data_IF_428613777407
#
_entry.id   IF_428613777407
#
_cell.length_a   1.000
_cell.length_b   1.000
_cell.length_c   1.000
_cell.angle_alpha   90.00
_cell.angle_beta   90.00
_cell.angle_gamma   90.00
#
_symmetry.space_group_name_H-M   'P 1'
#
loop_
_entity.id
_entity.type
_entity.pdbx_description
1 polymer ?
#
# COMPACT_ATOMS: atom_id res chain seq x y z
N UNK A 1 -29.48 1.09 3.91
CA UNK A 1 -29.15 1.00 5.04
C UNK A 1 -28.67 -0.73 5.15
N UNK A 2 -27.24 -0.51 5.61
CA UNK A 2 -26.15 0.28 5.77
C UNK A 2 -24.80 0.50 4.81
N UNK A 3 -24.30 1.24 5.63
CA UNK A 3 -23.02 2.28 4.85
C UNK A 3 -22.00 0.97 4.37
N UNK A 4 -22.04 -0.03 3.66
CA UNK A 4 -20.96 -1.17 3.54
C UNK A 4 -19.39 -0.67 3.57
N UNK A 5 -19.51 0.63 2.63
CA UNK A 5 -18.19 1.33 3.16
C UNK A 5 -17.71 1.60 3.74
N UNK A 6 -17.90 1.89 4.75
CA UNK A 6 -17.22 2.44 6.46
C UNK A 6 -17.34 1.99 7.16
N UNK A 7 -17.55 0.04 6.91
CA UNK A 7 -17.55 -0.83 8.18
C UNK A 7 -16.09 -1.57 7.48
N UNK A 8 -16.15 -1.63 6.26
CA UNK A 8 -14.64 -3.03 5.29
C UNK A 8 -13.45 -2.41 5.67
N UNK A 9 -13.28 -0.89 6.55
CA UNK A 9 -11.90 -0.51 6.21
C UNK A 9 -10.97 -0.10 7.50
N UNK A 10 -11.46 -0.57 8.86
CA UNK A 10 -10.90 0.13 10.36
C UNK A 10 -9.80 -1.30 10.97
N UNK A 11 -10.10 -2.24 10.39
CA UNK A 11 -9.14 -4.00 10.98
C UNK A 11 -8.65 -4.29 9.53
N UNK A 12 -6.97 -4.47 9.78
CA UNK A 12 -6.29 -5.16 8.97
C UNK A 12 -7.12 -6.47 8.35
N UNK A 13 -7.82 -7.21 9.47
CA UNK A 13 -8.24 -8.17 8.90
C UNK A 13 -9.37 -8.54 8.00
N UNK A 14 -10.32 -7.29 8.18
CA UNK A 14 -11.64 -6.74 7.05
C UNK A 14 -10.96 -6.79 5.86
N UNK A 15 -9.90 -5.59 5.41
CA UNK A 15 -9.58 -5.32 3.94
C UNK A 15 -8.82 -6.66 3.40
N UNK A 16 -7.94 -7.57 4.37
CA UNK A 16 -7.88 -8.69 3.80
C UNK A 16 -8.86 -9.76 3.22
N UNK A 17 -9.71 -9.63 3.66
CA UNK A 17 -11.01 -10.68 3.12
C UNK A 17 -11.83 -10.68 2.35
N UNK A 18 -11.10 -9.24 1.21
CA UNK A 18 -11.69 -8.47 0.24
C UNK A 18 -10.73 -9.27 -0.82
N UNK A 19 -9.76 -9.76 -0.53
CA UNK A 19 -8.69 -10.39 -1.68
C UNK A 19 -8.82 -11.99 -1.69
N UNK A 20 -10.13 -12.35 -1.48
CA UNK A 20 -10.41 -13.88 -1.96
C UNK A 20 -10.18 -13.97 -3.38
N UNK A 21 -10.56 -13.26 -4.21
CA UNK A 21 -10.34 -13.41 -5.76
C UNK A 21 -8.93 -12.49 -6.14
N UNK A 22 -8.33 -12.08 -5.34
CA UNK A 22 -6.89 -11.57 -5.52
C UNK A 22 -6.42 -12.27 -7.05
N UNK A 23 -5.69 -12.09 -7.75
CA UNK A 23 -4.82 -11.99 -9.16
C UNK A 23 -3.67 -13.23 -8.96
N UNK A 24 -3.76 -14.48 -8.86
CA UNK A 24 -2.71 -15.25 -8.24
C UNK A 24 -1.23 -15.02 -8.79
N UNK A 25 -1.38 -14.27 -10.81
CA UNK A 25 0.07 -13.73 -10.90
C UNK A 25 0.53 -12.48 -10.27
N UNK A 26 -0.38 -11.77 -9.30
CA UNK A 26 0.41 -10.39 -8.77
C UNK A 26 1.92 -10.55 -7.49
N UNK A 27 2.43 -10.06 -8.51
CA UNK A 27 3.86 -10.12 -7.49
C UNK A 27 3.77 -9.90 -5.90
N UNK A 28 2.46 -8.84 -5.72
CA UNK A 28 2.28 -8.09 -3.91
C UNK A 28 1.15 -9.61 -3.64
N UNK A 29 1.75 -9.00 -1.86
CA UNK A 29 0.69 -10.34 -1.06
C UNK A 29 -0.16 -9.46 -0.08
N UNK A 30 -1.62 -9.97 -0.60
CA UNK A 30 -2.78 -9.42 -0.05
C UNK A 30 -2.40 -8.92 1.19
N UNK A 31 -1.66 -9.87 1.98
CA UNK A 31 -1.41 -9.10 3.52
C UNK A 31 -1.11 -7.88 3.43
N UNK A 32 0.01 -7.83 2.83
CA UNK A 32 0.72 -6.58 2.56
C UNK A 32 0.29 -5.49 2.40
N UNK A 33 -0.42 -5.52 1.57
CA UNK A 33 -1.63 -4.81 0.98
C UNK A 33 -2.43 -4.11 1.92
N UNK A 34 -3.32 -5.28 2.86
CA UNK A 34 -4.39 -4.59 4.14
C UNK A 34 -3.80 -4.38 5.04
N UNK A 35 -2.48 -4.71 4.97
CA UNK A 35 -1.72 -3.96 6.35
C UNK A 35 -1.29 -2.25 5.89
N UNK A 36 -0.99 -2.26 4.51
CA UNK A 36 -0.93 -0.81 3.74
C UNK A 36 -2.04 -0.39 4.16
N UNK A 37 -3.24 0.03 4.45
CA UNK A 37 -4.49 0.39 4.28
C UNK A 37 -5.50 -0.35 3.25
N UNK A 38 -4.76 -1.10 2.53
CA UNK A 38 -5.67 -1.34 0.81
C UNK A 38 -6.01 -2.47 1.41
N UNK A 39 -7.52 -1.68 0.56
CA UNK A 39 -8.31 -3.15 0.14
C UNK A 39 -8.31 -3.54 -1.49
N UNK A 40 -9.14 -5.10 -1.98
CA UNK A 40 -9.10 -5.67 -3.41
C UNK A 40 -10.83 -4.69 -3.67
N UNK A 41 -10.93 -3.98 -4.75
CA UNK A 41 -11.57 -3.55 -5.36
C UNK A 41 -12.48 -5.03 -6.18
N UNK A 42 -11.90 -6.17 -6.31
CA UNK A 42 -12.40 -6.98 -7.28
C UNK A 42 -12.19 -6.92 -8.71
N UNK A 43 -11.60 -6.19 -8.68
CA UNK A 43 -11.30 -5.94 -10.60
C UNK A 43 -9.08 -6.19 -10.86
N UNK A 44 -9.01 -6.82 -11.83
CA UNK A 44 -7.63 -6.62 -12.26
C UNK A 44 -6.95 -6.85 -10.86
N UNK A 45 -5.99 -6.21 -10.96
CA UNK A 45 -5.10 -5.90 -9.32
C UNK A 45 -5.53 -4.76 -8.67
N UNK A 46 -6.37 -3.98 -8.93
CA UNK A 46 -6.75 -2.49 -8.15
C UNK A 46 -6.95 -2.67 -6.73
N UNK A 47 -6.85 -1.84 -6.10
CA UNK A 47 -6.64 -1.90 -4.79
C UNK A 47 -6.61 -0.34 -4.16
N UNK A 48 -7.95 -0.12 -3.50
CA UNK A 48 -7.66 1.36 -2.98
C UNK A 48 -7.91 1.65 -1.37
N UNK A 49 -7.23 2.64 -0.85
CA UNK A 49 -7.22 2.67 0.58
C UNK A 49 -8.46 2.93 0.97
N UNK A 50 -8.48 2.64 2.27
CA UNK A 50 -9.83 3.21 3.18
C UNK A 50 -9.85 4.55 3.42
N UNK A 51 -8.69 5.10 4.03
CA UNK A 51 -8.45 6.41 4.49
C UNK A 51 -8.74 7.78 3.87
N UNK A 52 -7.45 7.27 2.54
CA UNK A 52 -7.65 8.40 1.95
C UNK A 52 -8.16 8.01 -0.20
N UNK A 53 -8.95 6.88 0.19
CA UNK A 53 -9.55 6.71 -0.84
C UNK A 53 -8.77 6.44 -2.25
N UNK A 54 -7.60 6.60 -2.34
CA UNK A 54 -6.77 6.33 -3.31
C UNK A 54 -6.96 5.07 -4.18
N UNK A 55 -6.60 5.10 -5.47
CA UNK A 55 -6.66 3.77 -5.68
C UNK A 55 -5.31 3.70 -6.43
N UNK A 56 -4.61 2.21 -6.82
CA UNK A 56 -3.25 2.07 -7.32
C UNK A 56 -3.97 0.30 -7.75
N UNK A 57 -2.67 0.46 -8.66
CA UNK A 57 -2.76 -0.64 -9.95
C UNK A 57 -1.66 -0.83 -10.43
N UNK A 58 -1.80 -2.04 -11.25
CA UNK A 58 -0.51 -2.20 -11.78
C UNK A 58 0.93 -2.35 -10.85
N UNK A 59 0.85 -3.36 -10.13
CA UNK A 59 1.74 -3.96 -9.39
C UNK A 59 2.90 -4.34 -9.87
N UNK A 60 4.49 -4.49 -9.71
CA UNK A 60 5.14 -4.57 -10.13
C UNK A 60 6.45 -5.76 -9.02
N UNK A 61 7.39 -6.60 -9.42
CA UNK A 61 8.13 -7.17 -8.59
C UNK A 61 8.59 -6.11 -7.64
N UNK A 62 9.14 -6.17 -6.67
CA UNK A 62 9.95 -5.30 -5.40
C UNK A 62 8.90 -3.90 -5.24
N UNK A 63 8.11 -3.98 -5.61
CA UNK A 63 7.02 -3.05 -5.02
C UNK A 63 6.61 -2.91 -3.39
N UNK A 64 6.66 -2.09 -2.67
CA UNK A 64 6.12 -1.87 -1.22
C UNK A 64 5.26 -1.37 -1.16
N UNK A 65 3.69 -2.18 -0.50
CA UNK A 65 2.19 -1.29 -0.51
C UNK A 65 2.78 -0.10 0.44
N UNK A 66 3.51 0.21 1.39
CA UNK A 66 3.50 1.48 2.01
C UNK A 66 4.24 2.37 1.15
N UNK A 67 5.08 2.19 0.83
CA UNK A 67 6.14 3.31 0.03
C UNK A 67 5.32 4.15 -0.87
N UNK A 68 4.95 3.22 -1.67
CA UNK A 68 3.90 3.09 -3.02
C UNK A 68 2.33 3.97 -2.43
N UNK A 69 2.05 3.61 -1.44
CA UNK A 69 0.79 4.57 -1.34
C UNK A 69 0.89 5.90 -0.72
N UNK A 70 1.95 6.07 0.52
CA UNK A 70 2.69 7.48 1.08
C UNK A 70 3.03 8.54 -0.42
N UNK A 71 4.06 7.13 -1.33
CA UNK A 71 4.52 8.06 -2.29
C UNK A 71 3.32 8.64 -3.52
N UNK A 72 2.31 8.03 -3.77
CA UNK A 72 1.15 8.21 -4.62
C UNK A 72 0.23 9.15 -4.01
N UNK A 73 -0.15 8.87 -2.58
CA UNK A 73 -0.79 9.67 -1.63
C UNK A 73 0.02 11.14 -1.33
N UNK A 74 1.20 11.29 -2.00
CA UNK A 74 1.80 12.63 -1.51
C UNK A 74 1.62 13.20 -0.15
N UNK A 75 2.12 12.19 0.22
CA UNK A 75 1.88 12.17 2.43
C UNK A 75 0.32 12.76 2.87
N UNK A 76 -0.34 12.55 1.92
CA UNK A 76 -1.89 13.50 2.38
C UNK A 76 -2.63 12.46 3.17
N UNK A 77 -2.40 11.40 2.82
CA UNK A 77 -3.15 9.75 3.53
C UNK A 77 -2.86 9.74 5.31
N UNK A 78 -3.44 10.29 6.05
CA UNK A 78 -3.42 10.09 7.72
C UNK A 78 -2.60 8.70 8.16
N UNK A 79 -3.39 8.10 7.29
CA UNK A 79 -3.09 6.48 7.73
C UNK A 79 -1.44 6.29 7.34
N UNK A 80 -0.68 6.81 6.45
CA UNK A 80 0.42 6.99 5.97
C UNK A 80 1.47 8.15 6.66
N UNK A 81 1.01 8.47 7.27
CA UNK A 81 1.86 9.78 8.13
C UNK A 81 1.66 9.36 9.24
N UNK A 82 1.41 8.81 10.25
CA UNK A 82 0.79 8.76 11.38
C UNK A 82 1.55 7.41 11.70
N UNK A 83 1.71 6.25 10.30
CA UNK A 83 2.79 5.03 10.57
C UNK A 83 4.36 4.82 10.34
N UNK A 84 4.29 6.10 9.06
CA UNK A 84 6.12 6.58 8.71
C UNK A 84 6.65 7.37 9.82
N UNK A 85 5.71 7.85 10.63
CA UNK A 85 5.96 9.14 11.97
C UNK A 85 6.32 8.08 13.09
N UNK A 86 6.03 6.73 12.77
CA UNK A 86 6.02 5.77 14.30
C UNK A 86 7.27 4.81 13.46
N UNK A 87 8.31 3.99 14.59
CA UNK A 87 9.41 3.30 14.14
C UNK A 87 8.51 1.95 13.64
N UNK A 88 8.51 1.74 12.25
CA UNK A 88 7.54 0.62 11.62
C UNK A 88 7.34 -0.66 12.82
N UNK A 89 6.19 -0.81 13.09
CA UNK A 89 6.08 -2.30 14.35
C UNK A 89 6.82 -3.42 13.52
N UNK A 90 7.55 -3.66 13.90
CA UNK A 90 8.15 -4.72 12.94
C UNK A 90 7.67 -5.97 14.08
N UNK A 91 6.23 -6.11 13.67
CA UNK A 91 5.70 -7.49 13.49
C UNK A 91 5.92 -8.47 12.86
N UNK A 92 7.06 -9.56 13.23
CA UNK A 92 7.34 -10.53 12.83
C UNK A 92 8.00 -11.07 11.61
N UNK A 93 9.68 -10.75 11.62
CA UNK A 93 10.85 -11.44 11.26
C UNK A 93 11.16 -12.03 12.47
N UNK A 94 10.94 -13.11 12.88
CA UNK A 94 12.70 -13.92 13.64
C UNK A 94 13.62 -14.40 12.80
N UNK A 95 14.63 -12.95 12.95
CA UNK A 95 16.03 -13.69 11.96
C UNK A 95 16.70 -12.64 13.46
N UNK A 96 17.51 -13.95 13.61
CA UNK A 96 18.55 -13.72 14.98
C UNK A 96 19.89 -12.37 14.75
N UNK A 97 19.94 -11.58 15.86
CA UNK A 97 21.30 -11.01 15.77
C UNK A 97 21.99 -11.43 15.14
N UNK A 98 22.51 -10.80 13.74
CA UNK A 98 23.74 -10.38 13.45
C UNK A 98 24.90 -9.67 14.03
N UNK A 99 26.04 -9.64 15.08
CA UNK A 99 26.42 -8.68 15.74
C UNK A 99 27.25 -8.16 14.41
N UNK A 100 27.08 -6.91 13.66
CA UNK A 100 28.59 -6.51 12.86
C UNK A 100 27.56 -5.65 11.48
N UNK A 101 26.25 -5.06 11.79
CA UNK A 101 26.04 -4.29 10.83
C UNK A 101 26.52 -2.82 10.73
N UNK A 102 27.69 -2.01 10.81
CA UNK A 102 27.94 -0.59 10.83
C UNK A 102 27.00 0.05 9.93
N UNK A 103 26.39 0.86 10.14
CA UNK A 103 25.67 2.18 9.68
C UNK A 103 26.58 2.69 8.87
N UNK A 104 26.13 1.81 7.33
CA UNK A 104 26.65 2.13 6.01
C UNK A 104 25.39 2.90 5.52
N UNK A 105 25.65 4.76 5.45
CA UNK A 105 25.41 6.19 4.55
C UNK A 105 25.39 5.36 2.98
N UNK A 106 24.47 4.71 2.50
CA UNK A 106 24.51 4.23 0.78
C UNK A 106 24.56 5.56 0.04
N UNK A 107 25.75 5.68 -0.97
CA UNK A 107 25.67 6.85 -1.45
C UNK A 107 24.15 7.09 -2.24
N UNK A 108 23.72 7.89 -2.15
CA UNK A 108 22.21 8.09 -3.31
C UNK A 108 23.02 7.97 -4.56
N UNK A 109 22.87 6.45 -4.79
CA UNK A 109 22.41 6.58 -6.45
C UNK A 109 22.11 7.30 -7.35
N UNK A 110 22.55 8.23 -8.28
CA UNK A 110 21.99 9.66 -8.53
C UNK A 110 21.77 9.08 -10.34
N UNK A 111 21.36 7.54 -10.80
CA UNK A 111 21.14 7.09 -11.70
C UNK A 111 19.62 6.38 -11.64
N UNK A 112 18.87 6.70 -11.97
CA UNK A 112 17.65 6.27 -12.70
C UNK A 112 16.35 6.89 -12.98
N UNK A 113 16.63 7.86 -13.98
CA UNK A 113 15.69 8.36 -14.82
C UNK A 113 15.01 7.39 -15.95
N UNK A 114 13.85 7.40 -15.58
CA UNK A 114 12.95 6.84 -17.14
C UNK A 114 13.11 5.77 -17.58
N UNK A 115 11.50 5.34 -16.97
CA UNK A 115 10.62 4.83 -17.77
C UNK A 115 9.84 3.43 -18.18
N UNK A 116 8.15 3.66 -18.10
CA UNK A 116 7.22 2.92 -18.03
C UNK A 116 6.10 2.42 -16.80
N UNK A 117 5.20 2.83 -17.41
CA UNK A 117 4.00 2.65 -16.57
C UNK A 117 3.78 3.10 -15.16
N UNK A 118 3.29 4.46 -14.82
CA UNK A 118 3.08 4.68 -13.82
C UNK A 118 1.68 3.78 -13.29
N UNK A 119 1.79 3.58 -11.95
CA UNK A 119 0.41 3.45 -11.58
C UNK A 119 -0.79 4.49 -11.45
N UNK A 120 -1.66 4.03 -12.67
CA UNK A 120 -2.76 4.65 -13.01
C UNK A 120 -3.71 5.48 -11.24
N UNK A 121 -2.75 6.13 -10.55
CA UNK A 121 -4.38 6.99 -9.87
C UNK A 121 -5.36 7.48 -10.83
N UNK A 122 -6.46 6.33 -10.19
CA UNK A 122 -7.94 6.69 -10.68
C UNK A 122 -8.59 7.66 -10.14
N UNK A 123 -8.65 8.81 -10.87
CA UNK A 123 -8.97 10.24 -10.57
C UNK A 123 -10.24 10.21 -9.30
N UNK A 124 -9.62 10.81 -8.12
CA UNK A 124 -10.99 10.68 -6.86
C UNK A 124 -12.24 12.19 -7.36
N UNK A 125 -12.01 12.85 -8.33
CA UNK A 125 -13.11 13.94 -8.59
C UNK A 125 -14.16 13.57 -9.29
N UNK A 126 -14.50 12.40 -9.33
CA UNK A 126 -15.92 12.24 -9.91
C UNK A 126 -16.78 11.55 -9.10
N UNK A 127 -16.72 11.43 -7.75
CA UNK A 127 -17.84 10.97 -6.97
C UNK A 127 -18.43 11.92 -5.97
N UNK A 128 -18.14 13.40 -6.00
CA UNK A 128 -19.12 14.09 -5.66
C UNK A 128 -20.09 15.03 -6.84
N UNK A 129 -20.71 14.13 -7.43
CA UNK A 129 -21.74 15.03 -8.18
C UNK A 129 -23.11 14.19 -8.42
N UNK A 130 -23.60 13.52 -6.46
CA UNK A 130 -25.16 13.51 -6.78
C UNK A 130 -25.54 14.09 -5.38
#
# INVERSE_FOLDING_TARGET
TLNLKLLQGDCPYARFQTFQAWPPSSPVRPRDLAQAGLFYEGQEDRVQCFCCGIQLSQWVSGDDPWTEHSKYSRNWCGFTVCVLATPRPVFDRIHLVHPGFSAGIHPLNPARRNMGFSKRILDHRSLRAL
#
